data_IF_111008686566
#
_entry.id   IF_111008686566
#
_cell.length_a   1.000
_cell.length_b   1.000
_cell.length_c   1.000
_cell.angle_alpha   90.00
_cell.angle_beta   90.00
_cell.angle_gamma   90.00
#
_symmetry.space_group_name_H-M   'P 1'
#
loop_
_entity.id
_entity.type
_entity.pdbx_description
1 polymer ?
#
# COMPACT_ATOMS: atom_id res chain seq x y z
N UNK A 1 5.39 -6.36 -12.21
CA UNK A 1 5.27 -5.59 -12.82
C UNK A 1 4.71 -6.42 -14.06
N UNK A 2 4.35 -5.63 -15.31
CA UNK A 2 3.85 -5.76 -16.13
C UNK A 2 3.73 -4.80 -17.52
N UNK A 3 5.46 -5.01 -17.50
CA UNK A 3 5.78 -4.08 -18.94
C UNK A 3 4.36 -3.00 -19.70
N UNK A 4 4.36 -4.75 -20.80
CA UNK A 4 3.69 -4.16 -22.09
C UNK A 4 1.99 -3.49 -21.34
N UNK A 5 1.74 -3.92 -20.38
CA UNK A 5 0.41 -3.14 -19.55
C UNK A 5 0.66 -1.86 -19.79
N UNK A 6 2.00 -1.87 -19.03
CA UNK A 6 1.93 -0.29 -18.41
C UNK A 6 2.48 0.02 -19.62
N UNK A 7 3.29 0.31 -20.84
CA UNK A 7 2.99 0.67 -21.97
C UNK A 7 1.63 1.36 -22.95
N UNK A 8 1.22 -0.16 -22.69
CA UNK A 8 -0.50 -0.04 -23.33
C UNK A 8 -0.93 1.53 -22.47
N UNK A 9 -0.91 1.18 -21.10
CA UNK A 9 -1.78 2.53 -20.38
C UNK A 9 -1.23 3.78 -20.72
N UNK A 10 0.23 3.71 -20.77
CA UNK A 10 1.24 5.41 -21.15
C UNK A 10 0.30 5.52 -22.42
N UNK A 11 0.26 4.93 -23.68
CA UNK A 11 -0.09 5.04 -25.10
C UNK A 11 -1.40 5.64 -24.86
N UNK A 12 -2.26 5.24 -23.75
CA UNK A 12 -3.97 5.99 -23.95
C UNK A 12 -4.09 6.35 -23.03
N UNK A 13 -3.56 6.92 -21.96
CA UNK A 13 -3.60 8.18 -20.87
C UNK A 13 -2.94 8.82 -20.70
N UNK A 14 -1.75 8.99 -20.90
CA UNK A 14 -0.64 9.62 -20.71
C UNK A 14 -0.86 11.17 -20.81
N UNK A 15 -0.68 11.87 -20.09
CA UNK A 15 -1.04 13.19 -20.13
C UNK A 15 0.07 14.29 -19.31
N UNK A 16 0.47 15.61 -19.99
CA UNK A 16 1.11 16.38 -18.95
C UNK A 16 1.20 16.47 -17.26
N UNK A 17 -0.26 16.39 -16.80
CA UNK A 17 0.02 16.05 -15.59
C UNK A 17 -0.33 14.56 -15.38
N UNK A 18 -0.45 13.41 -15.93
CA UNK A 18 -0.02 12.25 -15.95
C UNK A 18 0.94 11.44 -16.61
N UNK A 19 1.87 10.64 -15.79
CA UNK A 19 3.07 10.02 -16.51
C UNK A 19 2.77 8.48 -15.68
N UNK A 20 2.99 7.67 -16.56
CA UNK A 20 3.11 6.20 -16.04
C UNK A 20 4.54 5.36 -16.23
N UNK A 21 4.73 4.50 -15.31
CA UNK A 21 5.99 4.41 -14.81
C UNK A 21 6.20 2.85 -14.47
N UNK A 22 7.36 1.78 -15.19
CA UNK A 22 7.24 0.58 -14.39
C UNK A 22 8.11 1.23 -13.16
N UNK A 23 7.84 0.28 -12.10
CA UNK A 23 8.19 0.65 -10.72
C UNK A 23 8.31 -0.34 -9.79
N UNK A 24 9.19 -1.05 -8.81
CA UNK A 24 8.71 -1.92 -8.00
C UNK A 24 8.51 -1.53 -6.83
N UNK A 25 7.66 -1.22 -6.38
CA UNK A 25 7.12 -0.50 -5.06
C UNK A 25 7.69 -0.63 -3.87
N UNK A 26 8.64 -1.97 -3.92
CA UNK A 26 9.43 -2.63 -2.51
C UNK A 26 10.51 -2.35 -2.85
N UNK A 27 11.31 -1.93 -3.73
CA UNK A 27 12.58 -1.85 -4.48
C UNK A 27 13.14 -0.56 -4.62
N UNK A 28 12.13 -0.16 -5.93
CA UNK A 28 12.75 1.17 -6.94
C UNK A 28 12.63 2.40 -5.97
N UNK A 29 13.08 3.57 -6.15
CA UNK A 29 13.05 4.74 -5.75
C UNK A 29 11.38 5.42 -6.58
N UNK A 30 10.93 5.94 -5.89
CA UNK A 30 9.31 6.77 -6.29
C UNK A 30 9.20 7.70 -6.73
N UNK A 31 8.86 8.15 -7.55
CA UNK A 31 8.99 9.70 -7.88
C UNK A 31 8.55 10.53 -6.42
N UNK A 32 9.10 11.94 -6.77
CA UNK A 32 8.67 12.85 -5.38
C UNK A 32 7.21 12.94 -5.69
N UNK A 33 6.17 12.66 -4.76
CA UNK A 33 5.08 13.25 -4.16
C UNK A 33 4.40 13.22 -3.27
N UNK A 34 3.59 14.07 -2.83
CA UNK A 34 2.81 14.93 -1.81
C UNK A 34 1.77 13.31 -1.45
N UNK A 35 1.32 12.41 -1.62
CA UNK A 35 0.79 11.61 -1.45
C UNK A 35 1.01 10.09 -2.49
N UNK A 36 0.88 8.79 -1.66
CA UNK A 36 1.09 7.59 -2.53
C UNK A 36 0.18 7.04 -2.28
N UNK A 37 -0.61 6.56 -3.10
CA UNK A 37 -1.74 5.17 -2.91
C UNK A 37 -1.30 4.10 -3.40
N UNK A 38 -1.92 3.35 -2.48
CA UNK A 38 -1.37 1.79 -2.71
C UNK A 38 -3.13 1.34 -2.32
N UNK A 39 -4.04 1.11 -3.58
CA UNK A 39 -5.09 0.25 -3.23
C UNK A 39 -4.98 -0.84 -3.96
N UNK A 40 -5.84 -1.64 -3.04
CA UNK A 40 -5.76 -3.47 -3.48
C UNK A 40 -4.33 -3.80 -3.81
N UNK A 41 -3.31 -3.03 -3.68
CA UNK A 41 -2.20 -3.86 -3.94
C UNK A 41 -1.00 -4.59 -2.86
N UNK A 42 -1.30 -4.16 -1.58
CA UNK A 42 -0.31 -4.48 -0.18
C UNK A 42 -0.47 -5.87 -0.31
N UNK A 43 -2.24 -6.31 -0.15
CA UNK A 43 -3.11 -7.44 0.31
C UNK A 43 -2.21 -8.42 -0.90
N UNK A 44 -2.07 -8.56 -1.79
CA UNK A 44 -1.25 -9.39 -2.78
C UNK A 44 -0.07 -9.85 -2.26
N UNK A 45 1.29 -8.95 -1.34
CA UNK A 45 2.26 -8.64 -1.25
C UNK A 45 2.19 -10.11 0.36
N UNK A 46 3.49 -10.43 0.24
CA UNK A 46 3.89 -11.04 1.35
C UNK A 46 3.98 -9.78 2.36
N UNK A 47 4.01 -10.72 4.10
CA UNK A 47 4.28 -9.42 4.95
C UNK A 47 6.21 -8.56 4.80
N UNK A 48 6.87 -9.78 4.54
CA UNK A 48 8.21 -9.01 4.15
C UNK A 48 8.09 -7.68 3.33
N UNK A 49 7.56 -8.19 2.05
CA UNK A 49 7.75 -7.31 1.60
C UNK A 49 6.50 -5.95 1.45
N UNK A 50 5.29 -6.42 2.14
CA UNK A 50 4.46 -4.88 2.86
C UNK A 50 5.47 -4.16 3.87
N UNK A 51 6.60 -4.77 4.45
CA UNK A 51 7.26 -3.93 5.47
C UNK A 51 8.36 -3.25 4.17
N UNK A 52 8.89 -3.69 2.74
CA UNK A 52 9.61 -3.38 2.19
C UNK A 52 8.85 -2.18 1.50
N UNK A 53 7.90 -2.56 0.86
CA UNK A 53 6.99 -0.99 0.87
C UNK A 53 6.85 0.29 1.35
N UNK A 54 6.40 -0.26 2.73
CA UNK A 54 6.26 0.71 3.76
C UNK A 54 7.55 1.66 3.90
N UNK A 55 8.64 0.74 3.95
CA UNK A 55 9.69 1.47 4.22
C UNK A 55 10.42 2.20 2.87
N UNK A 56 10.28 1.68 2.15
CA UNK A 56 10.28 2.40 0.22
C UNK A 56 9.80 3.59 0.47
N UNK A 57 8.12 3.25 0.99
CA UNK A 57 7.26 5.21 0.92
C UNK A 57 7.46 5.88 2.07
N UNK A 58 8.04 5.37 2.80
CA UNK A 58 9.21 6.58 4.40
C UNK A 58 9.75 7.06 3.67
N UNK A 59 10.50 6.56 2.93
CA UNK A 59 12.37 6.77 2.31
C UNK A 59 11.94 7.58 0.90
N UNK A 60 10.58 7.61 0.32
CA UNK A 60 10.32 8.62 -0.54
C UNK A 60 10.27 10.25 -0.21
N UNK A 61 9.87 10.13 1.13
CA UNK A 61 9.56 11.52 1.56
C UNK A 61 8.41 12.43 1.37
N UNK A 62 7.22 11.09 0.70
CA UNK A 62 6.03 11.19 0.86
C UNK A 62 4.88 12.09 2.03
N UNK A 63 4.37 12.65 1.82
CA UNK A 63 3.51 13.17 3.50
C UNK A 63 2.39 12.25 3.88
N UNK A 64 1.93 11.88 2.97
CA UNK A 64 0.67 11.18 3.02
C UNK A 64 0.86 9.68 2.37
N UNK A 65 0.49 8.71 2.97
CA UNK A 65 0.13 7.52 2.56
C UNK A 65 -1.73 7.19 2.28
N UNK A 66 -2.12 6.80 1.24
CA UNK A 66 -3.51 6.13 0.99
C UNK A 66 -3.14 4.69 0.82
N UNK A 67 -4.08 3.67 1.48
CA UNK A 67 -3.84 2.23 1.65
C UNK A 67 -5.17 1.24 1.31
N UNK A 68 -5.44 0.53 1.56
CA UNK A 68 -6.56 -0.54 1.83
C UNK A 68 -6.45 -1.24 3.18
N UNK A 69 -6.97 -1.11 3.92
CA UNK A 69 -6.59 -1.79 5.45
C UNK A 69 -8.32 -2.58 5.31
N UNK A 70 -8.47 -3.87 6.35
CA UNK A 70 -9.69 -4.27 6.74
C UNK A 70 -9.71 -4.68 8.21
N UNK A 71 -10.18 -3.02 8.76
CA UNK A 71 -10.57 -2.99 10.19
C UNK A 71 -11.34 -3.58 10.79
N UNK A 72 -11.83 -5.11 10.36
CA UNK A 72 -12.52 -6.37 10.91
C UNK A 72 -11.49 -7.46 10.97
N UNK A 73 -10.18 -7.07 10.17
CA UNK A 73 -9.03 -8.67 10.88
C UNK A 73 -8.39 -7.87 12.20
N UNK A 74 -8.17 -9.30 12.82
CA UNK A 74 -7.85 -9.25 14.28
C UNK A 74 -6.25 -9.19 14.05
N UNK A 75 -6.06 -10.24 13.25
CA UNK A 75 -4.97 -11.21 13.23
C UNK A 75 -4.03 -11.19 11.71
N UNK A 76 -3.25 -10.40 11.37
CA UNK A 76 -2.57 -10.18 9.56
C UNK A 76 -2.14 -12.17 9.92
N UNK A 77 -2.37 -12.24 8.34
CA UNK A 77 -1.56 -13.70 8.13
C UNK A 77 -0.57 -13.55 6.94
N UNK A 78 0.40 -14.40 6.87
CA UNK A 78 1.50 -14.22 5.62
C UNK A 78 1.08 -15.02 4.53
N UNK A 79 1.39 -14.67 3.64
CA UNK A 79 1.33 -15.31 1.93
C UNK A 79 1.79 -15.20 1.04
N UNK A 80 2.22 -16.18 0.18
CA UNK A 80 3.49 -15.77 -1.02
C UNK A 80 2.80 -14.49 -1.92
N UNK A 81 3.65 -14.07 -2.32
CA UNK A 81 3.48 -12.82 -3.25
C UNK A 81 2.65 -13.54 -4.43
N UNK A 82 1.67 -12.52 -4.75
CA UNK A 82 0.39 -12.62 -6.26
C UNK A 82 -0.62 -13.18 -5.20
N UNK A 83 -0.78 -13.80 -4.33
CA UNK A 83 -2.02 -14.66 -3.36
C UNK A 83 -2.42 -13.12 -2.90
N UNK A 84 -4.06 -13.32 -2.29
CA UNK A 84 -4.89 -12.51 -1.29
C UNK A 84 -5.06 -12.33 0.07
N UNK A 85 -4.72 -11.92 0.65
CA UNK A 85 -5.55 -11.95 2.20
C UNK A 85 -5.98 -10.90 2.75
N UNK A 86 -7.07 -10.37 3.25
CA UNK A 86 -7.47 -9.21 4.01
C UNK A 86 -6.15 -8.55 4.77
N UNK A 87 -5.52 -7.25 4.89
CA UNK A 87 -4.64 -7.25 5.43
C UNK A 87 -5.18 -5.89 6.56
N UNK A 88 -5.17 -5.85 7.87
CA UNK A 88 -4.97 -4.27 9.01
C UNK A 88 -4.39 -4.01 9.15
N UNK A 89 -3.98 -2.99 8.92
CA UNK A 89 -2.53 -2.31 8.98
C UNK A 89 -2.44 -1.63 10.24
N UNK A 90 -3.25 -1.65 10.83
CA UNK A 90 -3.31 -1.02 12.28
C UNK A 90 -2.57 -2.38 13.17
N UNK A 91 -2.66 -3.69 12.70
CA UNK A 91 -2.13 -4.72 13.70
C UNK A 91 -0.97 -5.40 13.18
N UNK A 92 -0.29 -6.34 13.97
CA UNK A 92 1.29 -6.96 13.95
C UNK A 92 1.38 -7.47 12.64
N UNK A 93 1.98 -7.58 12.12
CA UNK A 93 3.57 -6.68 12.11
C UNK A 93 3.76 -5.08 11.76
N UNK A 94 2.56 -4.79 11.59
CA UNK A 94 2.37 -3.39 10.90
C UNK A 94 2.83 -2.28 11.79
N UNK A 95 1.37 -2.29 12.39
CA UNK A 95 1.36 -1.62 14.13
C UNK A 95 1.16 0.08 13.75
N UNK A 96 0.58 0.06 12.57
CA UNK A 96 0.03 1.63 12.11
C UNK A 96 -0.33 2.40 13.74
N UNK A 97 -0.65 3.80 13.82
CA UNK A 97 -1.38 4.38 14.51
C UNK A 97 -2.74 4.53 13.91
N UNK A 98 -3.55 5.15 14.26
CA UNK A 98 -4.63 5.45 14.39
C UNK A 98 -4.63 6.07 12.26
N UNK A 99 -5.56 5.88 11.83
CA UNK A 99 -5.52 6.65 10.32
C UNK A 99 -6.02 7.77 10.78
N UNK A 100 -5.45 9.47 9.92
CA UNK A 100 -6.18 10.35 9.85
C UNK A 100 -7.70 10.36 9.44
N UNK A 101 -7.91 9.74 8.29
CA UNK A 101 -9.04 9.51 7.18
C UNK A 101 -9.34 7.81 7.08
N UNK A 102 -10.58 7.53 7.44
CA UNK A 102 -11.10 6.02 7.23
C UNK A 102 -12.45 6.69 6.02
N UNK A 103 -12.10 5.83 4.93
CA UNK A 103 -13.18 5.29 4.12
C UNK A 103 -13.77 4.07 3.97
N UNK A 104 -14.90 3.86 4.86
CA UNK A 104 -15.67 2.42 4.47
C UNK A 104 -15.94 2.21 2.95
N UNK A 105 -15.58 1.04 2.30
CA UNK A 105 -15.77 0.45 0.65
C UNK A 105 -16.48 -0.60 0.79
N UNK A 106 -16.86 -1.00 1.91
CA UNK A 106 -17.93 -2.63 1.88
C UNK A 106 -18.81 -2.36 2.89
N UNK A 107 -20.01 -2.59 2.70
CA UNK A 107 -21.19 -2.05 3.21
C UNK A 107 -21.91 -3.85 3.61
N UNK A 108 -21.14 -5.15 3.73
CA UNK A 108 -21.64 -6.23 4.00
C UNK A 108 -20.69 -6.64 5.19
N UNK A 109 -21.20 -7.71 5.89
CA UNK A 109 -20.47 -8.17 6.70
C UNK A 109 -19.57 -8.84 6.23
N UNK A 110 -19.42 -9.29 5.14
CA UNK A 110 -18.30 -10.06 4.42
C UNK A 110 -17.18 -9.69 4.14
N UNK A 111 -17.20 -8.14 3.88
CA UNK A 111 -16.15 -6.86 3.60
C UNK A 111 -15.92 -7.27 4.70
N UNK A 112 -15.58 -7.52 5.80
CA UNK A 112 -13.89 -7.52 6.84
C UNK A 112 -14.24 -6.25 7.24
N UNK A 113 -14.80 -4.84 6.97
CA UNK A 113 -14.39 -4.01 7.36
C UNK A 113 -13.36 -3.29 6.24
N UNK A 114 -13.43 -3.70 5.05
CA UNK A 114 -12.58 -3.59 3.73
C UNK A 114 -12.58 -1.86 3.70
N UNK A 115 -11.33 -1.14 3.86
CA UNK A 115 -11.44 0.53 3.92
C UNK A 115 -10.67 1.10 2.93
N UNK A 116 -10.64 2.19 3.06
CA UNK A 116 -9.54 3.11 2.59
C UNK A 116 -8.98 4.32 4.00
N UNK A 117 -7.38 3.98 3.46
CA UNK A 117 -7.41 4.69 4.85
C UNK A 117 -6.27 6.01 4.44
N UNK A 118 -5.94 6.69 5.38
CA UNK A 118 -4.93 7.70 5.04
C UNK A 118 -3.92 7.96 6.40
N UNK A 119 -3.14 7.97 6.48
CA UNK A 119 -1.64 8.33 7.63
C UNK A 119 -0.63 9.27 6.77
N UNK A 120 0.18 9.75 7.49
CA UNK A 120 1.06 10.35 7.55
C UNK A 120 2.09 9.62 7.16
N UNK A 121 2.80 9.88 6.65
CA UNK A 121 4.28 9.00 6.18
C UNK A 121 5.23 8.83 7.20
N UNK A 122 5.17 10.12 8.37
CA UNK A 122 5.94 10.32 9.17
C UNK A 122 5.76 9.26 10.22
N UNK A 123 4.09 9.01 10.51
CA UNK A 123 4.29 8.00 11.68
C UNK A 123 4.53 6.68 11.25
N UNK A 124 4.36 6.51 10.12
CA UNK A 124 4.60 4.81 9.42
C UNK A 124 5.74 4.18 10.50
N UNK A 125 5.65 3.09 11.34
CA UNK A 125 6.95 2.34 12.36
C UNK A 125 8.09 1.91 11.29
N UNK A 126 8.95 2.57 12.17
CA UNK A 126 10.46 2.18 11.78
C UNK A 126 10.44 0.59 11.68
N UNK A 127 10.91 0.14 10.58
CA UNK A 127 10.96 -1.32 10.73
C UNK A 127 12.42 -1.40 10.55
N UNK A 128 12.87 -2.47 11.11
CA UNK A 128 14.48 -2.56 11.24
C UNK A 128 14.09 -4.33 10.62
N UNK A 129 15.21 -4.56 9.25
CA UNK A 129 15.21 -5.52 8.54
C UNK A 129 16.29 -6.73 10.05
N UNK A 130 15.49 -7.58 9.50
CA UNK A 130 15.57 -9.36 10.46
C UNK A 130 17.18 -9.55 9.77
N UNK A 131 18.21 -9.86 9.97
CA UNK A 131 19.31 -10.32 9.50
C UNK A 131 19.18 -11.82 10.20
#
# INVERSE_FOLDING_TARGET
LVPDLVEKTRNKYEREDRTFLVLDVTTDDLPKADVVMCKDLLTHLSNDFVVKALRNIKRSGAEYMLTTTFTGIQKNQDIPVGSFRPLNMQAAPFGLPEPLHIIDEGHEAKSLGRSLAAWRVSEIPEFFEVN
#
